data_IF_348779611497
#
_entry.id   IF_348779611497
#
_cell.length_a   1.000
_cell.length_b   1.000
_cell.length_c   1.000
_cell.angle_alpha   90.00
_cell.angle_beta   90.00
_cell.angle_gamma   90.00
#
_symmetry.space_group_name_H-M   'P 1'
#
loop_
_entity.id
_entity.type
_entity.pdbx_description
1 polymer ?
#
# COMPACT_ATOMS: atom_id res chain seq x y z
N UNK A 1 -23.05 76.23 -40.34
CA UNK A 1 -23.97 74.72 -39.68
C UNK A 1 -24.46 74.98 -37.92
N UNK A 2 -25.06 75.35 -36.86
CA UNK A 2 -24.78 75.74 -35.90
C UNK A 2 -25.30 74.95 -34.91
N UNK A 3 -24.80 73.97 -34.05
CA UNK A 3 -25.75 72.91 -33.35
C UNK A 3 -25.36 73.59 -32.24
N UNK A 4 -27.25 73.37 -31.65
CA UNK A 4 -27.29 74.13 -30.43
C UNK A 4 -27.46 72.62 -29.35
N UNK A 5 -26.63 72.77 -28.68
CA UNK A 5 -26.88 71.12 -27.38
C UNK A 5 -27.70 71.50 -26.51
N UNK A 6 -28.89 70.39 -26.31
CA UNK A 6 -29.49 70.53 -25.29
C UNK A 6 -29.05 69.56 -23.84
N UNK A 7 -28.76 70.29 -23.18
CA UNK A 7 -28.86 69.86 -21.79
C UNK A 7 -29.83 68.80 -20.88
N UNK A 8 -29.61 67.67 -20.68
CA UNK A 8 -30.61 66.26 -19.86
C UNK A 8 -29.91 66.75 -18.31
N UNK A 9 -30.70 66.86 -17.21
CA UNK A 9 -29.82 66.85 -15.73
C UNK A 9 -29.21 65.07 -15.64
N UNK A 10 -29.01 65.29 -14.44
CA UNK A 10 -28.56 64.00 -14.16
C UNK A 10 -29.38 63.13 -12.94
N UNK A 11 -29.72 61.78 -13.42
CA UNK A 11 -30.06 60.73 -12.60
C UNK A 11 -29.18 60.69 -11.24
N UNK A 12 -30.40 60.49 -9.94
CA UNK A 12 -29.92 60.63 -8.89
C UNK A 12 -30.22 59.14 -8.38
N UNK A 13 -29.04 58.52 -7.85
CA UNK A 13 -29.49 56.74 -7.35
C UNK A 13 -30.18 56.94 -6.44
N UNK A 14 -30.89 55.79 -5.73
CA UNK A 14 -31.66 55.58 -4.84
C UNK A 14 -30.38 54.90 -3.73
N UNK A 15 -30.84 55.15 -2.30
CA UNK A 15 -30.26 54.50 -1.24
C UNK A 15 -29.78 52.97 -1.32
N UNK A 16 -29.07 52.58 -1.26
CA UNK A 16 -28.89 51.19 -0.76
C UNK A 16 -29.41 50.45 0.48
N UNK A 17 -30.16 49.90 0.36
CA UNK A 17 -30.96 48.87 1.62
C UNK A 17 -29.43 48.39 2.19
N UNK A 18 -29.06 48.38 3.34
CA UNK A 18 -27.51 47.41 3.40
C UNK A 18 -28.82 46.23 4.12
N UNK A 19 -28.49 45.04 3.92
CA UNK A 19 -29.12 43.65 4.04
C UNK A 19 -28.00 43.77 5.22
N UNK A 20 -29.23 42.70 5.94
CA UNK A 20 -29.10 41.94 7.07
C UNK A 20 -27.90 40.79 6.92
N UNK A 21 -26.51 41.02 7.83
CA UNK A 21 -25.25 40.21 7.59
C UNK A 21 -26.25 38.43 7.67
N UNK A 22 -25.74 38.11 6.23
CA UNK A 22 -26.24 36.77 5.95
C UNK A 22 -25.28 35.68 7.55
N UNK A 23 -25.80 34.59 7.89
CA UNK A 23 -25.16 33.63 8.90
C UNK A 23 -23.92 33.21 8.22
N UNK A 24 -22.76 33.30 8.98
CA UNK A 24 -21.76 32.86 8.20
C UNK A 24 -21.60 31.40 7.88
N UNK A 25 -21.20 30.91 6.68
CA UNK A 25 -21.50 29.12 5.78
C UNK A 25 -20.67 28.32 6.87
N UNK A 26 -21.48 27.89 7.19
CA UNK A 26 -21.35 26.53 8.25
C UNK A 26 -20.31 25.69 7.47
N UNK A 27 -19.17 25.80 7.91
CA UNK A 27 -18.78 24.42 7.18
C UNK A 27 -18.79 22.88 7.23
N UNK A 28 -19.22 22.25 5.93
CA UNK A 28 -19.20 20.68 6.16
C UNK A 28 -17.75 20.16 7.22
N UNK A 29 -18.79 19.24 8.30
CA UNK A 29 -18.44 18.29 9.07
C UNK A 29 -17.28 17.25 8.07
N UNK A 30 -15.88 17.10 8.42
CA UNK A 30 -15.15 16.13 7.55
C UNK A 30 -15.03 14.67 8.71
N UNK A 31 -15.78 14.69 9.85
CA UNK A 31 -15.59 13.50 10.33
C UNK A 31 -15.74 12.15 9.67
N UNK A 32 -16.54 11.99 8.90
CA UNK A 32 -16.85 10.67 7.50
C UNK A 32 -15.44 10.89 6.88
N UNK A 33 -14.98 11.76 6.50
CA UNK A 33 -13.63 11.28 5.68
C UNK A 33 -12.67 10.57 6.71
N UNK A 34 -11.81 9.75 5.63
CA UNK A 34 -10.32 9.77 5.79
C UNK A 34 -9.46 10.45 6.44
N UNK A 35 -8.36 10.14 7.38
CA UNK A 35 -7.59 11.16 7.42
C UNK A 35 -6.56 10.65 7.04
N UNK A 36 -5.81 11.41 6.00
CA UNK A 36 -4.52 11.36 6.00
C UNK A 36 -3.26 12.29 6.37
N UNK A 37 -2.00 11.73 6.73
CA UNK A 37 -1.00 12.63 7.65
C UNK A 37 0.26 11.96 7.49
N UNK A 38 0.87 12.68 7.28
CA UNK A 38 2.59 12.74 6.86
C UNK A 38 3.18 12.27 8.20
N UNK A 39 3.53 11.00 7.77
CA UNK A 39 4.47 10.38 8.53
C UNK A 39 6.03 10.43 8.39
N UNK A 40 7.12 10.48 9.41
CA UNK A 40 7.93 10.92 9.24
C UNK A 40 8.69 9.58 9.50
N UNK A 41 9.68 8.54 9.10
CA UNK A 41 10.02 7.76 9.47
C UNK A 41 11.74 7.87 9.99
N UNK A 42 12.34 8.30 11.32
CA UNK A 42 13.53 8.24 11.34
C UNK A 42 14.01 6.80 11.73
N UNK A 43 15.49 6.64 11.30
CA UNK A 43 16.05 5.00 11.58
C UNK A 43 17.66 6.02 12.72
N UNK A 44 17.87 5.69 13.75
CA UNK A 44 18.83 5.79 14.39
C UNK A 44 19.33 7.15 14.75
N UNK A 45 18.46 8.03 14.58
CA UNK A 45 17.99 9.53 14.34
C UNK A 45 18.45 10.28 13.19
N UNK A 46 18.14 9.68 11.53
CA UNK A 46 18.50 10.01 10.62
C UNK A 46 16.85 9.93 9.77
N UNK A 47 16.93 10.85 9.60
CA UNK A 47 15.27 10.97 8.68
C UNK A 47 15.70 9.98 7.49
N UNK A 48 15.05 9.27 7.36
CA UNK A 48 14.94 7.85 6.25
C UNK A 48 14.07 8.13 5.22
N UNK A 49 12.60 8.53 5.33
CA UNK A 49 11.19 8.84 4.67
C UNK A 49 10.29 9.52 5.25
N UNK A 50 9.74 10.18 4.56
CA UNK A 50 7.97 10.47 5.03
C UNK A 50 7.21 9.76 3.76
N UNK A 51 6.00 9.43 4.68
CA UNK A 51 5.18 8.84 3.68
C UNK A 51 3.56 9.45 4.21
N UNK A 52 2.65 9.69 3.08
CA UNK A 52 1.49 9.65 3.44
C UNK A 52 0.54 8.51 3.96
N UNK A 53 -0.27 8.46 5.06
CA UNK A 53 -0.73 7.56 5.44
C UNK A 53 -2.17 7.85 6.49
N UNK A 54 -2.52 6.53 7.09
CA UNK A 54 -3.67 6.80 7.94
C UNK A 54 -3.47 6.51 9.37
N UNK A 55 -3.12 7.50 10.46
CA UNK A 55 -2.81 7.64 11.63
C UNK A 55 -3.07 6.05 12.32
N UNK A 56 -3.57 4.95 12.09
CA UNK A 56 -3.72 3.97 12.63
C UNK A 56 -2.54 3.17 12.70
N UNK A 57 -2.18 2.28 13.72
CA UNK A 57 -1.22 1.16 13.74
C UNK A 57 -0.31 1.60 13.57
N UNK A 58 0.36 2.31 13.46
CA UNK A 58 1.65 2.97 13.17
C UNK A 58 2.90 2.39 13.45
N UNK A 59 2.77 1.18 15.08
CA UNK A 59 3.80 0.14 15.26
C UNK A 59 4.11 -0.42 14.05
N UNK A 60 2.67 -1.34 13.44
CA UNK A 60 3.00 -2.33 12.73
C UNK A 60 3.38 -1.42 11.29
N UNK A 61 2.98 -0.26 10.82
CA UNK A 61 3.28 0.13 10.08
C UNK A 61 5.10 0.71 10.10
N UNK A 62 5.51 0.64 11.57
CA UNK A 62 6.85 0.98 10.86
C UNK A 62 7.95 -0.31 10.60
N UNK A 63 7.19 -1.60 11.38
CA UNK A 63 8.16 -2.73 11.14
C UNK A 63 7.64 -3.38 10.01
N UNK A 64 6.64 -3.17 9.25
CA UNK A 64 6.36 -3.25 7.76
C UNK A 64 6.80 -3.09 6.92
N UNK A 65 7.12 -1.36 7.03
CA UNK A 65 7.75 -0.78 5.92
C UNK A 65 9.66 -1.13 5.88
N UNK A 66 10.04 -1.20 7.08
CA UNK A 66 11.14 -1.04 6.96
C UNK A 66 11.97 -2.81 6.93
N UNK A 67 10.79 -4.02 6.82
CA UNK A 67 11.06 -5.18 6.28
C UNK A 67 10.66 -4.78 4.95
N UNK A 68 9.82 -4.75 4.10
CA UNK A 68 9.52 -4.25 2.65
C UNK A 68 10.25 -3.85 1.88
N UNK A 69 11.45 -2.48 2.68
CA UNK A 69 12.20 -2.24 2.08
C UNK A 69 13.62 -2.66 1.98
N UNK A 70 13.49 -3.95 2.73
CA UNK A 70 14.64 -4.95 3.14
C UNK A 70 15.67 -4.36 4.11
N UNK A 71 15.16 -3.35 4.64
CA UNK A 71 16.40 -2.50 5.75
C UNK A 71 16.74 -3.37 7.06
N UNK A 72 15.41 -3.92 7.34
CA UNK A 72 15.76 -5.32 8.45
C UNK A 72 15.06 -6.84 7.79
N UNK A 73 15.61 -7.73 8.38
CA UNK A 73 15.04 -9.40 7.96
C UNK A 73 14.21 -10.09 9.36
N UNK A 74 14.07 -9.02 10.15
CA UNK A 74 13.15 -9.95 10.84
C UNK A 74 12.55 -8.82 12.02
N UNK A 75 11.62 -8.93 12.81
CA UNK A 75 11.27 -7.95 13.86
C UNK A 75 12.15 -7.70 14.83
N UNK A 76 12.97 -8.66 15.81
CA UNK A 76 14.01 -8.24 16.50
C UNK A 76 15.71 -7.72 16.09
N UNK A 77 15.29 -7.09 14.88
CA UNK A 77 16.07 -6.12 14.50
C UNK A 77 15.72 -4.85 14.94
N UNK A 78 14.67 -4.45 14.89
CA UNK A 78 13.71 -3.39 15.61
C UNK A 78 14.08 -3.47 17.38
N UNK A 79 14.34 -2.48 17.83
CA UNK A 79 15.07 -2.72 18.98
C UNK A 79 13.97 -1.56 19.50
N UNK A 80 13.82 -0.52 19.09
CA UNK A 80 12.44 0.72 19.74
C UNK A 80 11.99 1.03 18.49
N UNK A 81 10.36 1.76 19.14
CA UNK A 81 9.76 2.67 18.20
C UNK A 81 8.97 3.53 19.10
N UNK A 82 9.37 4.72 18.69
CA UNK A 82 8.87 5.54 19.45
C UNK A 82 8.05 6.75 18.55
N UNK A 83 6.99 7.31 18.82
CA UNK A 83 5.69 7.47 18.03
C UNK A 83 5.61 9.01 18.30
N UNK A 84 5.68 10.13 18.32
CA UNK A 84 5.23 11.32 18.35
C UNK A 84 4.37 12.22 17.52
N UNK A 85 3.74 13.26 18.02
CA UNK A 85 2.78 13.96 17.04
C UNK A 85 3.63 15.10 16.68
N UNK A 86 3.49 15.37 15.10
CA UNK A 86 3.64 16.55 14.76
C UNK A 86 2.85 17.63 14.11
N UNK A 87 2.79 18.69 13.41
CA UNK A 87 1.93 19.90 12.94
C UNK A 87 1.04 18.95 12.20
N UNK A 88 1.77 18.32 11.23
CA UNK A 88 0.67 17.53 10.14
C UNK A 88 0.91 16.05 10.27
N UNK A 89 0.99 15.06 11.37
CA UNK A 89 1.32 13.98 11.80
C UNK A 89 1.50 13.41 12.37
N UNK A 90 2.95 12.57 12.17
CA UNK A 90 3.65 12.01 13.26
C UNK A 90 4.87 11.67 13.03
N UNK A 91 5.77 11.29 13.59
CA UNK A 91 7.51 11.43 13.98
C UNK A 91 7.77 9.50 14.21
N UNK A 92 7.99 8.76 13.57
CA UNK A 92 8.37 7.86 14.06
C UNK A 92 10.02 7.61 14.48
N UNK A 93 10.36 7.62 15.26
CA UNK A 93 11.89 7.20 15.96
C UNK A 93 11.95 5.65 16.15
N UNK A 94 12.75 4.88 15.13
CA UNK A 94 12.69 3.88 15.22
C UNK A 94 14.46 3.15 15.29
N UNK A 95 14.54 2.40 16.24
CA UNK A 95 16.02 2.25 16.63
C UNK A 95 16.06 0.41 15.62
N UNK A 96 17.10 0.34 15.13
CA UNK A 96 17.19 -1.04 14.81
C UNK A 96 18.89 -1.16 14.67
N UNK A 97 18.88 -2.59 14.76
CA UNK A 97 20.12 -3.33 14.85
C UNK A 97 21.55 -2.64 14.06
N UNK A 98 22.54 -2.10 14.61
CA UNK A 98 24.05 -1.14 14.07
C UNK A 98 24.05 -2.18 12.45
N UNK A 99 23.93 -4.11 12.37
CA UNK A 99 24.06 -4.79 11.03
C UNK A 99 23.67 -3.79 10.03
N UNK A 100 21.82 -3.79 10.32
CA UNK A 100 21.15 -3.02 9.53
C UNK A 100 21.51 -1.61 9.14
N UNK A 101 21.84 -1.07 10.27
CA UNK A 101 21.77 0.45 9.73
C UNK A 101 23.13 0.77 8.53
N UNK A 102 24.37 -0.34 9.02
CA UNK A 102 25.47 -0.27 8.19
C UNK A 102 25.03 -0.56 6.28
N UNK A 103 24.14 -1.89 6.72
CA UNK A 103 24.01 -1.90 5.29
C UNK A 103 22.96 -1.47 4.67
N UNK A 104 22.49 -0.11 5.02
CA UNK A 104 21.20 0.71 4.48
C UNK A 104 23.02 1.81 4.16
N UNK A 105 23.33 2.45 5.39
CA UNK A 105 24.45 3.06 4.60
C UNK A 105 25.10 2.68 3.57
N UNK A 106 25.55 1.24 3.35
CA UNK A 106 26.42 1.16 2.43
C UNK A 106 25.47 1.06 0.89
N UNK A 107 24.25 0.72 0.74
CA UNK A 107 22.79 1.13 -0.57
C UNK A 107 23.01 2.25 -0.53
N UNK A 108 23.36 3.19 0.40
CA UNK A 108 22.40 4.58 -0.08
C UNK A 108 24.15 5.04 -0.64
N UNK A 109 25.35 4.63 -0.23
CA UNK A 109 26.11 4.57 -1.02
C UNK A 109 27.05 4.64 -2.17
N UNK A 110 26.21 3.46 -2.60
CA UNK A 110 26.31 2.76 -3.97
C UNK A 110 25.41 3.62 -4.75
N UNK A 111 24.29 4.05 -4.25
CA UNK A 111 23.30 5.02 -5.43
C UNK A 111 23.69 6.02 -5.77
N UNK A 112 24.48 7.19 -4.17
CA UNK A 112 24.50 8.54 -5.08
C UNK A 112 26.18 8.50 -5.28
N UNK A 113 27.17 7.45 -5.59
CA UNK A 113 28.51 7.00 -6.26
C UNK A 113 27.51 6.75 -8.03
N UNK A 114 26.79 6.66 -8.34
CA UNK A 114 26.18 6.57 -10.15
C UNK A 114 25.89 7.56 -10.24
N UNK A 115 26.53 8.69 -9.64
CA UNK A 115 26.57 10.29 -10.47
C UNK A 115 27.21 10.26 -11.91
N UNK A 116 26.43 9.94 -13.33
CA UNK A 116 26.79 10.33 -14.38
C UNK A 116 25.75 9.84 -15.30
N UNK A 117 23.93 10.78 -15.32
CA UNK A 117 22.96 10.67 -16.53
C UNK A 117 22.56 8.93 -17.35
N UNK A 118 22.93 7.99 -16.01
CA UNK A 118 22.95 6.23 -16.12
C UNK A 118 21.35 5.94 -16.27
N UNK A 119 20.23 6.72 -16.33
CA UNK A 119 19.25 6.35 -16.32
C UNK A 119 18.86 5.56 -17.89
N UNK A 120 20.05 5.65 -18.72
CA UNK A 120 19.70 5.52 -20.50
C UNK A 120 20.48 3.98 -20.26
N UNK A 121 20.74 3.08 -19.70
CA UNK A 121 21.54 2.01 -19.38
C UNK A 121 20.49 1.15 -19.37
N UNK A 122 20.55 -0.34 -20.18
CA UNK A 122 19.76 -1.59 -20.24
C UNK A 122 19.99 -2.06 -18.27
N UNK A 123 21.03 -1.71 -17.68
CA UNK A 123 21.55 -2.45 -16.28
C UNK A 123 20.18 -1.94 -15.76
N UNK A 124 20.12 -0.69 -15.88
CA UNK A 124 18.90 -0.14 -14.54
C UNK A 124 17.26 -0.54 -14.83
N UNK A 125 16.92 -1.30 -16.09
CA UNK A 125 15.57 -2.03 -15.43
C UNK A 125 15.89 -3.05 -14.82
N UNK A 126 17.19 -4.16 -15.06
CA UNK A 126 17.34 -5.44 -14.38
C UNK A 126 17.46 -4.90 -13.01
N UNK A 127 18.18 -3.80 -12.51
CA UNK A 127 18.10 -3.30 -11.27
C UNK A 127 17.01 -2.49 -10.48
N UNK A 128 15.81 -2.35 -11.54
CA UNK A 128 14.65 -2.19 -10.88
C UNK A 128 13.54 -3.08 -9.94
N UNK A 129 14.17 -4.28 -9.67
CA UNK A 129 13.47 -5.43 -9.16
C UNK A 129 14.20 -5.48 -7.94
N UNK A 130 14.08 -6.28 -6.78
CA UNK A 130 14.57 -6.81 -5.55
C UNK A 130 14.89 -8.17 -6.23
N UNK A 131 16.06 -8.96 -5.91
CA UNK A 131 16.38 -10.58 -6.70
C UNK A 131 16.22 -11.20 -5.06
N UNK A 132 14.61 -11.73 -5.07
CA UNK A 132 14.16 -12.20 -4.16
C UNK A 132 14.28 -13.88 -4.66
N UNK A 133 14.68 -14.30 -3.72
CA UNK A 133 14.54 -15.78 -3.90
C UNK A 133 13.27 -16.50 -4.06
N UNK A 134 12.99 -17.27 -5.09
CA UNK A 134 11.40 -17.48 -5.57
C UNK A 134 10.82 -18.83 -4.20
N UNK A 135 9.78 -18.69 -4.10
CA UNK A 135 8.97 -19.89 -2.88
C UNK A 135 9.16 -20.66 -3.27
N UNK A 136 8.90 -22.09 -2.30
CA UNK A 136 8.44 -23.04 -2.72
C UNK A 136 7.26 -23.10 -3.46
N UNK A 137 7.10 -24.09 -4.69
CA UNK A 137 5.88 -24.11 -5.61
C UNK A 137 4.93 -24.63 -4.41
N UNK A 138 3.86 -24.08 -4.51
CA UNK A 138 2.33 -24.20 -3.77
C UNK A 138 1.01 -24.50 -4.23
N UNK A 139 0.60 -25.42 -4.61
CA UNK A 139 -0.88 -25.76 -5.05
C UNK A 139 -1.44 -24.39 -4.92
N UNK A 140 -2.24 -24.01 -6.20
CA UNK A 140 -3.13 -22.94 -6.05
C UNK A 140 -4.55 -23.31 -4.88
N UNK A 141 -4.67 -22.03 -3.91
CA UNK A 141 -5.73 -21.80 -2.98
C UNK A 141 -7.23 -22.50 -3.78
N UNK A 142 -7.96 -23.11 -2.73
CA UNK A 142 -9.10 -23.51 -3.59
C UNK A 142 -9.93 -22.33 -3.40
N UNK A 143 -10.74 -22.15 -4.53
CA UNK A 143 -11.31 -21.00 -4.92
C UNK A 143 -12.94 -21.29 -4.83
N UNK A 144 -13.26 -22.28 -3.74
CA UNK A 144 -14.43 -22.65 -3.07
C UNK A 144 -14.48 -22.04 -1.82
N UNK A 145 -13.53 -21.93 -0.97
CA UNK A 145 -12.85 -21.45 0.04
C UNK A 145 -13.06 -19.78 0.24
N UNK A 146 -12.87 -18.96 -1.00
CA UNK A 146 -12.73 -17.46 -1.52
C UNK A 146 -14.40 -17.00 -1.91
N UNK A 147 -15.39 -17.67 -1.48
CA UNK A 147 -16.82 -17.79 -2.27
C UNK A 147 -17.37 -16.32 -0.94
N UNK A 148 -17.26 -16.58 0.00
CA UNK A 148 -17.75 -15.67 1.31
C UNK A 148 -16.57 -14.35 1.38
N UNK A 149 -15.44 -14.54 0.58
CA UNK A 149 -14.85 -13.59 1.11
C UNK A 149 -15.30 -11.87 1.08
N UNK A 150 -15.61 -11.65 -0.02
CA UNK A 150 -16.37 -10.30 0.04
C UNK A 150 -17.23 -9.86 1.04
N UNK A 151 -18.16 -10.39 1.36
CA UNK A 151 -18.81 -10.66 2.71
C UNK A 151 -18.46 -10.70 4.02
N UNK A 152 -17.40 -11.42 4.14
CA UNK A 152 -15.94 -11.18 5.16
C UNK A 152 -15.65 -9.92 5.26
N UNK A 153 -14.73 -9.36 4.20
CA UNK A 153 -14.11 -8.08 3.97
C UNK A 153 -14.92 -6.92 4.22
N UNK A 154 -16.10 -7.00 3.99
CA UNK A 154 -17.28 -5.78 4.70
C UNK A 154 -17.03 -5.53 6.27
N UNK A 155 -17.32 -6.66 7.04
CA UNK A 155 -17.14 -6.88 8.70
C UNK A 155 -15.65 -6.64 9.20
N UNK A 156 -14.37 -6.36 8.91
CA UNK A 156 -13.32 -6.38 8.57
C UNK A 156 -13.18 -4.96 8.27
N UNK A 157 -13.42 -4.59 7.46
CA UNK A 157 -12.78 -3.19 7.24
C UNK A 157 -13.86 -1.70 7.40
N UNK A 158 -14.09 -1.93 8.68
CA UNK A 158 -14.08 -0.68 9.46
C UNK A 158 -14.33 0.70 9.12
N UNK A 159 -13.28 0.87 8.91
CA UNK A 159 -13.15 2.66 8.87
C UNK A 159 -13.21 2.96 6.99
N UNK A 160 -12.90 2.24 6.09
CA UNK A 160 -13.24 1.98 4.94
C UNK A 160 -15.03 1.64 4.46
N UNK A 161 -15.71 1.16 5.21
CA UNK A 161 -16.94 1.36 5.52
C UNK A 161 -17.53 2.83 5.55
N UNK A 162 -17.20 3.42 6.41
CA UNK A 162 -17.28 4.93 6.55
C UNK A 162 -16.91 5.97 5.31
N UNK A 163 -15.72 5.75 5.45
CA UNK A 163 -15.20 6.89 4.10
C UNK A 163 -14.95 6.80 3.01
N UNK A 164 -15.27 5.24 2.81
CA UNK A 164 -15.10 4.78 1.25
C UNK A 164 -13.09 4.83 0.81
N UNK A 165 -12.52 5.72 1.36
CA UNK A 165 -11.50 6.17 1.10
C UNK A 165 -10.23 5.23 1.57
N UNK A 166 -10.42 4.52 2.20
CA UNK A 166 -9.52 3.65 2.71
C UNK A 166 -8.77 1.92 1.51
N UNK A 167 -7.82 1.73 1.69
CA UNK A 167 -7.49 0.23 1.41
C UNK A 167 -7.64 -0.72 2.59
N UNK A 168 -7.40 -1.77 2.29
CA UNK A 168 -6.84 -3.14 3.59
C UNK A 168 -6.60 -3.56 2.77
N UNK A 169 -5.64 -4.49 4.20
CA UNK A 169 -4.76 -5.75 3.46
C UNK A 169 -5.21 -6.90 4.68
N UNK A 170 -5.56 -7.94 4.43
CA UNK A 170 -6.25 -9.37 5.51
C UNK A 170 -5.18 -10.14 5.42
N UNK A 171 -4.98 -11.11 6.33
CA UNK A 171 -4.40 -11.98 6.56
C UNK A 171 -5.73 -13.56 6.32
N UNK A 172 -5.54 -14.59 5.66
CA UNK A 172 -6.44 -15.50 5.45
C UNK A 172 -5.77 -16.72 6.77
N UNK A 173 -6.62 -17.50 7.57
CA UNK A 173 -6.08 -18.81 8.02
C UNK A 173 -6.56 -19.62 6.14
N UNK A 174 -5.87 -21.51 6.51
CA UNK A 174 -6.72 -21.98 5.20
C UNK A 174 -7.51 -22.82 5.48
N UNK A 175 -8.54 -21.65 6.04
CA UNK A 175 -9.77 -22.18 5.67
C UNK A 175 -10.65 -21.49 4.94
N UNK A 176 -9.69 -20.01 4.65
CA UNK A 176 -10.47 -18.72 4.15
C UNK A 176 -10.92 -17.97 4.95
N UNK A 177 -10.72 -17.68 6.50
CA UNK A 177 -11.46 -17.20 7.06
C UNK A 177 -10.15 -15.99 7.68
N UNK A 178 -10.84 -14.43 7.18
CA UNK A 178 -10.27 -13.38 7.87
C UNK A 178 -9.73 -13.75 9.40
N UNK A 179 -8.24 -14.05 9.73
CA UNK A 179 -7.81 -13.55 10.62
C UNK A 179 -6.80 -12.07 11.38
N UNK A 180 -6.74 -11.05 10.23
CA UNK A 180 -6.12 -9.81 10.52
C UNK A 180 -6.70 -9.30 9.50
N UNK A 181 -6.83 -7.63 9.56
CA UNK A 181 -6.91 -6.77 8.85
C UNK A 181 -6.01 -5.67 9.68
N UNK A 182 -5.21 -4.74 8.30
CA UNK A 182 -4.93 -3.54 8.51
C UNK A 182 -5.81 -2.39 7.22
N UNK A 183 -5.60 -1.41 7.68
CA UNK A 183 -6.39 -0.39 6.94
C UNK A 183 -5.75 1.10 6.32
N UNK A 184 -4.93 1.71 5.61
CA UNK A 184 -4.51 2.71 4.94
C UNK A 184 -4.98 3.32 3.70
N UNK A 185 -4.97 4.73 3.41
CA UNK A 185 -5.08 5.63 2.58
C UNK A 185 -4.37 4.95 1.29
N UNK A 186 -3.28 4.68 1.62
CA UNK A 186 -2.17 4.25 0.92
C UNK A 186 -2.37 2.57 0.55
N UNK A 187 -2.71 1.82 -0.08
CA UNK A 187 -2.45 0.40 -0.67
C UNK A 187 -1.23 -0.28 -0.45
N UNK A 188 -0.14 0.31 -0.75
CA UNK A 188 1.17 -0.08 0.00
C UNK A 188 1.76 -0.13 2.00
N UNK A 189 1.00 0.89 1.88
CA UNK A 189 0.74 0.96 3.97
C UNK A 189 0.04 0.20 4.97
N UNK A 190 -1.23 -0.22 3.85
CA UNK A 190 -2.23 -1.09 4.40
C UNK A 190 -1.13 -2.23 4.12
N UNK A 191 -0.71 -2.67 3.64
CA UNK A 191 -0.23 -4.24 3.36
C UNK A 191 1.05 -4.61 4.32
N UNK A 192 1.92 -3.22 4.16
CA UNK A 192 3.17 -2.61 4.94
C UNK A 192 2.66 -2.94 6.69
N UNK A 193 1.40 -2.40 6.86
CA UNK A 193 0.89 -2.22 8.60
C UNK A 193 0.44 -4.23 8.60
N UNK A 194 -0.22 -4.77 7.60
CA UNK A 194 -0.57 -6.12 8.05
C UNK A 194 0.77 -6.79 8.21
N UNK A 195 1.88 -7.23 7.08
CA UNK A 195 2.92 -7.65 7.54
C UNK A 195 3.76 -7.25 8.57
N UNK A 196 3.27 -5.81 9.22
CA UNK A 196 4.34 -5.55 10.37
C UNK A 196 3.31 -6.31 11.43
N UNK A 197 1.85 -6.11 11.74
CA UNK A 197 1.51 -6.86 12.68
C UNK A 197 1.92 -8.25 12.44
N UNK A 198 1.85 -8.88 11.55
CA UNK A 198 2.35 -10.72 11.56
C UNK A 198 3.78 -10.67 12.05
N UNK A 199 4.82 -10.43 11.66
CA UNK A 199 6.35 -10.32 12.15
C UNK A 199 6.15 -9.55 13.74
N UNK A 200 5.70 -8.66 14.25
CA UNK A 200 5.32 -8.27 15.37
C UNK A 200 5.46 -9.68 16.08
N UNK A 201 4.31 -9.77 16.07
CA UNK A 201 3.02 -11.15 16.84
C UNK A 201 3.66 -12.38 16.48
N UNK A 202 4.81 -12.51 15.89
CA UNK A 202 5.25 -14.23 14.96
C UNK A 202 4.32 -14.77 14.40
N UNK A 203 2.94 -14.52 13.66
CA UNK A 203 2.27 -15.41 13.04
C UNK A 203 2.18 -15.89 11.60
N UNK A 204 2.56 -16.74 12.16
CA UNK A 204 2.91 -17.36 10.14
C UNK A 204 1.54 -17.01 9.21
N UNK A 205 1.73 -16.88 8.45
CA UNK A 205 0.30 -16.31 7.24
C UNK A 205 0.67 -16.98 5.60
N UNK A 206 0.29 -17.69 4.92
CA UNK A 206 0.27 -18.26 4.02
C UNK A 206 -0.42 -17.47 2.78
N UNK A 207 -1.27 -16.79 3.44
CA UNK A 207 -2.50 -15.73 2.06
C UNK A 207 -2.87 -14.44 2.66
N UNK A 208 -2.35 -13.58 1.91
CA UNK A 208 -2.89 -12.24 2.13
C UNK A 208 -3.53 -11.69 0.95
N UNK A 209 -4.71 -10.56 1.40
CA UNK A 209 -5.61 -10.59 0.91
C UNK A 209 -5.10 -8.68 0.62
N UNK A 210 -5.38 -8.25 -0.51
CA UNK A 210 -5.56 -6.46 -0.42
C UNK A 210 -6.57 -6.33 -1.60
N UNK A 211 -7.41 -5.30 -1.45
CA UNK A 211 -8.98 -4.57 -1.87
C UNK A 211 -8.31 -3.77 -3.22
N UNK A 212 -7.05 -3.62 -3.07
CA UNK A 212 -6.94 -2.14 -3.99
C UNK A 212 -6.38 -3.48 -5.29
N UNK A 213 -6.10 -2.79 -6.76
CA UNK A 213 -5.16 -3.25 -7.49
C UNK A 213 -3.89 -3.98 -7.02
N UNK A 214 -4.09 -5.02 -8.23
CA UNK A 214 -2.17 -5.57 -7.70
C UNK A 214 -0.95 -5.06 -8.49
N UNK A 215 -0.22 -4.57 -8.17
CA UNK A 215 1.09 -4.01 -8.81
C UNK A 215 2.35 -4.86 -8.76
N UNK A 216 3.19 -4.53 -9.32
CA UNK A 216 4.44 -5.38 -8.83
C UNK A 216 5.20 -5.23 -7.38
N UNK A 217 4.78 -4.06 -6.71
CA UNK A 217 5.29 -3.97 -5.69
C UNK A 217 4.63 -4.60 -4.76
N UNK A 218 3.21 -5.03 -4.42
CA UNK A 218 2.34 -5.73 -3.50
C UNK A 218 2.91 -7.13 -4.00
N UNK A 219 3.41 -7.19 -4.89
CA UNK A 219 3.74 -9.09 -5.48
C UNK A 219 5.47 -8.87 -4.67
N UNK A 220 6.10 -8.28 -4.87
CA UNK A 220 7.40 -8.39 -3.91
C UNK A 220 7.22 -8.11 -2.85
N UNK A 221 6.56 -7.31 -2.20
CA UNK A 221 6.14 -7.69 -0.31
C UNK A 221 5.39 -8.46 -0.08
N UNK A 222 5.02 -9.09 -0.85
CA UNK A 222 4.17 -10.34 -0.28
C UNK A 222 5.14 -11.62 -0.74
N UNK A 223 6.05 -11.40 -1.22
CA UNK A 223 6.79 -12.75 -1.97
C UNK A 223 7.49 -12.44 -0.82
N UNK A 224 8.83 -11.69 -0.26
CA UNK A 224 9.48 -11.05 0.43
C UNK A 224 8.84 -11.28 1.98
N UNK A 225 7.86 -11.64 2.56
CA UNK A 225 7.44 -11.85 3.43
C UNK A 225 7.02 -13.33 3.33
N UNK A 226 6.88 -14.34 2.33
CA UNK A 226 7.44 -15.31 1.76
C UNK A 226 5.37 -16.01 2.14
N UNK A 227 4.51 -15.04 1.79
CA UNK A 227 3.33 -15.82 1.63
C UNK A 227 3.40 -16.73 0.45
N UNK A 228 2.38 -17.46 0.73
CA UNK A 228 1.91 -18.44 -0.77
C UNK A 228 1.12 -17.92 -1.72
N UNK A 229 0.71 -16.78 -0.78
CA UNK A 229 -0.73 -16.41 -1.90
C UNK A 229 -0.75 -15.38 -1.59
N UNK A 230 -1.39 -14.45 -3.02
CA UNK A 230 -1.91 -13.30 -2.85
C UNK A 230 -3.20 -13.10 -3.47
N UNK A 231 -4.35 -13.21 -2.80
CA UNK A 231 -5.71 -12.56 -3.03
C UNK A 231 -5.64 -10.94 -3.71
N UNK A 232 -6.34 -10.84 -4.53
CA UNK A 232 -6.95 -9.57 -5.17
C UNK A 232 -8.10 -9.22 -5.56
N UNK A 233 -8.95 -8.38 -5.12
CA UNK A 233 -10.30 -7.76 -5.40
C UNK A 233 -10.44 -7.18 -6.71
N UNK A 234 -9.28 -6.43 -6.71
CA UNK A 234 -8.80 -5.88 -8.40
C UNK A 234 -7.55 -6.41 -9.66
N UNK A 235 -8.15 -5.73 -10.43
CA UNK A 235 -7.23 -6.68 -11.31
C UNK A 235 -5.88 -6.23 -11.30
N UNK A 236 -4.90 -7.75 -11.31
CA UNK A 236 -3.48 -7.64 -11.74
C UNK A 236 -2.69 -6.96 -13.05
N UNK A 237 -2.00 -5.79 -12.40
CA UNK A 237 -1.28 -5.79 -13.59
C UNK A 237 -0.56 -6.82 -14.43
N UNK A 238 0.04 -6.79 -15.74
CA UNK A 238 0.45 -7.96 -16.57
C UNK A 238 1.81 -8.47 -15.84
N UNK A 239 2.74 -7.01 -15.28
CA UNK A 239 4.33 -7.35 -15.02
C UNK A 239 4.00 -7.24 -13.32
N UNK A 240 2.81 -7.42 -12.42
CA UNK A 240 2.87 -8.04 -11.34
C UNK A 240 2.74 -9.57 -11.41
N UNK A 241 1.65 -10.12 -12.54
CA UNK A 241 1.60 -11.77 -12.28
C UNK A 241 2.56 -12.10 -13.30
N UNK A 242 3.62 -11.15 -13.89
CA UNK A 242 4.96 -12.12 -14.49
C UNK A 242 5.31 -12.54 -13.15
N UNK A 243 6.08 -11.02 -12.60
CA UNK A 243 6.31 -11.18 -11.21
C UNK A 243 6.16 -12.94 -10.68
N UNK A 244 4.92 -12.43 -10.25
CA UNK A 244 4.18 -13.63 -9.30
C UNK A 244 4.93 -14.80 -9.60
N UNK A 245 4.55 -15.00 -10.83
CA UNK A 245 5.08 -16.27 -11.33
C UNK A 245 6.43 -16.53 -11.59
N UNK A 246 7.58 -15.69 -11.42
CA UNK A 246 9.20 -15.66 -11.54
C UNK A 246 9.21 -16.36 -9.58
N UNK A 247 8.54 -15.41 -9.13
CA UNK A 247 8.62 -15.96 -7.60
C UNK A 247 7.85 -17.07 -6.71
N UNK A 248 7.40 -17.99 -8.09
CA UNK A 248 6.17 -18.87 -7.22
C UNK A 248 5.18 -18.75 -6.33
N UNK A 249 4.66 -17.18 -6.26
CA UNK A 249 3.57 -16.56 -5.56
C UNK A 249 2.38 -17.15 -6.61
N UNK A 250 1.52 -17.58 -5.81
CA UNK A 250 0.07 -17.62 -6.71
C UNK A 250 -0.71 -16.28 -6.79
N UNK A 251 -1.11 -16.10 -7.33
CA UNK A 251 -2.18 -14.64 -7.37
C UNK A 251 -3.50 -15.24 -7.67
N UNK A 252 -4.60 -14.96 -6.95
CA UNK A 252 -5.77 -15.28 -7.09
C UNK A 252 -6.43 -13.76 -7.20
N UNK A 253 -6.84 -13.46 -8.50
CA UNK A 253 -8.27 -12.68 -8.69
C UNK A 253 -9.21 -12.76 -8.36
N UNK A 254 -10.30 -11.65 -7.77
CA UNK A 254 -11.52 -12.48 -7.46
C UNK A 254 -12.46 -10.93 -8.15
N UNK A 255 -12.84 -11.34 -9.29
CA UNK A 255 -13.31 -9.95 -9.94
C UNK A 255 -15.20 -10.10 -9.13
N UNK A 256 -15.75 -8.94 -9.75
CA UNK A 256 -17.28 -8.58 -8.91
C UNK A 256 -17.77 -9.56 -9.57
N UNK A 257 -18.18 -9.48 -10.61
CA UNK A 257 -19.55 -10.43 -11.41
C UNK A 257 -18.79 -11.77 -12.16
N UNK A 258 -17.28 -12.07 -12.02
CA UNK A 258 -16.99 -13.21 -12.85
C UNK A 258 -16.17 -13.67 -11.85
N UNK A 259 -16.32 -14.96 -12.21
CA UNK A 259 -15.30 -16.40 -11.58
C UNK A 259 -13.96 -15.66 -11.28
N UNK A 260 -13.43 -16.31 -10.08
CA UNK A 260 -11.53 -16.15 -9.72
C UNK A 260 -11.13 -16.37 -10.91
N UNK A 261 -10.08 -15.64 -11.14
CA UNK A 261 -8.87 -16.49 -11.95
C UNK A 261 -7.62 -16.48 -11.25
N UNK A 262 -6.68 -18.02 -11.22
CA UNK A 262 -5.52 -18.13 -10.65
C UNK A 262 -4.52 -17.65 -11.51
N UNK A 263 -3.49 -17.03 -10.93
CA UNK A 263 -2.36 -17.14 -12.22
C UNK A 263 -1.27 -17.98 -11.33
N UNK A 264 -0.42 -19.12 -11.29
CA UNK A 264 -0.10 -20.06 -10.77
C UNK A 264 1.24 -20.78 -11.85
N UNK A 265 2.58 -20.99 -11.04
CA UNK A 265 3.27 -21.59 -11.58
C UNK A 265 3.11 -23.17 -11.41
N UNK A 266 2.48 -23.46 -10.75
CA UNK A 266 1.81 -25.04 -10.27
C UNK A 266 1.39 -25.28 -11.24
N UNK A 267 2.11 -26.83 -11.90
CA UNK A 267 1.52 -28.25 -12.40
C UNK A 267 1.52 -29.25 -11.26
N UNK A 268 0.16 -29.55 -11.57
CA UNK A 268 -0.16 -30.91 -10.44
C UNK A 268 0.85 -31.79 -11.24
N UNK A 269 1.81 -32.57 -10.49
CA UNK A 269 2.64 -33.70 -11.16
C UNK A 269 1.88 -34.05 -11.96
N UNK A 270 2.26 -34.56 -13.19
CA UNK A 270 1.50 -35.72 -13.94
C UNK A 270 1.18 -37.12 -13.52
N UNK A 271 0.06 -37.73 -12.88
CA UNK A 271 0.55 -39.10 -12.28
C UNK A 271 1.50 -40.02 -13.52
N UNK A 272 1.53 -39.90 -14.32
CA UNK A 272 2.69 -40.52 -15.15
C UNK A 272 4.07 -39.86 -15.82
N UNK A 273 4.93 -39.77 -15.70
CA UNK A 273 6.07 -39.32 -16.17
C UNK A 273 6.22 -39.16 -17.73
N UNK A 274 5.55 -37.90 -18.69
CA UNK A 274 5.91 -37.52 -19.52
C UNK A 274 6.51 -36.36 -19.77
N UNK A 275 8.11 -36.69 -19.91
CA UNK A 275 8.95 -35.56 -20.04
C UNK A 275 7.92 -34.80 -21.41
N UNK A 276 7.04 -33.11 -21.28
CA UNK A 276 7.12 -32.35 -22.03
C UNK A 276 7.99 -31.11 -22.32
N UNK A 277 8.78 -31.30 -23.33
CA UNK A 277 9.89 -30.53 -24.00
C UNK A 277 9.14 -28.84 -23.56
N UNK A 278 9.97 -28.02 -22.75
CA UNK A 278 9.81 -26.95 -22.58
C UNK A 278 10.08 -25.84 -23.96
N UNK A 279 9.10 -24.79 -24.03
CA UNK A 279 9.01 -23.54 -24.96
C UNK A 279 10.07 -22.11 -24.31
#
# INVERSE_FOLDING_TARGET
>A
MNAVCIFRPPFMPAPCLVGTPANPPVLPSLDHLAEEVAVSININGINHAVMMATPDDLDDFAVGFLFCESIIGHNHDVHDIQVSPAEHGFVLDVTIANRCLARLQLRRRRLTGATGCGICGVEAVEQAFPDLRPLPLTPPLDVALLAELRPQIAQWQLKGQHSGALHAALALDEQGQILHCREDIGRHNALDKLIGLLLRQTLPCDTLVVTSRCGSELVQKTALFGARHLVCLASPSQLAVRLALKYNLNVIHIPKFDAPVSYSSYRPADPIGECHESY
#
